data_IF_416742184401
#
_entry.id   IF_416742184401
#
_cell.length_a   1.000
_cell.length_b   1.000
_cell.length_c   1.000
_cell.angle_alpha   90.00
_cell.angle_beta   90.00
_cell.angle_gamma   90.00
#
_symmetry.space_group_name_H-M   'P 1'
#
loop_
_entity.id
_entity.type
_entity.pdbx_description
1 polymer ?
#
# COMPACT_ATOMS: atom_id res chain seq x y z
N UNK A 1 13.53 -45.83 -11.67
CA UNK A 1 13.16 -45.07 -10.32
C UNK A 1 12.83 -43.86 -10.70
N UNK A 2 11.62 -43.41 -10.99
CA UNK A 2 10.57 -42.73 -11.96
C UNK A 2 10.66 -41.56 -11.74
N UNK A 3 11.32 -40.85 -13.42
CA UNK A 3 11.00 -39.35 -14.05
C UNK A 3 9.62 -38.56 -13.20
N UNK A 4 8.94 -39.09 -12.45
CA UNK A 4 7.65 -38.40 -11.61
C UNK A 4 8.04 -37.92 -10.46
N UNK A 5 9.43 -38.72 -9.75
CA UNK A 5 9.94 -37.99 -8.90
C UNK A 5 10.48 -36.48 -9.05
N UNK A 6 11.13 -36.20 -10.36
CA UNK A 6 11.94 -35.09 -10.60
C UNK A 6 11.54 -34.21 -10.59
N UNK A 7 9.71 -34.24 -11.42
CA UNK A 7 8.96 -33.18 -11.16
C UNK A 7 7.89 -32.28 -10.42
N UNK A 8 7.95 -33.46 -9.02
CA UNK A 8 7.72 -33.21 -7.78
C UNK A 8 8.50 -31.98 -7.21
N UNK A 9 9.80 -32.30 -7.50
CA UNK A 9 10.89 -31.28 -6.61
C UNK A 9 11.61 -30.64 -7.59
N UNK A 10 10.82 -30.16 -8.54
CA UNK A 10 11.03 -28.81 -9.45
C UNK A 10 9.96 -28.13 -9.30
N UNK A 11 8.50 -28.49 -9.08
CA UNK A 11 7.26 -27.96 -8.87
C UNK A 11 7.60 -27.48 -7.54
N UNK A 12 8.50 -27.86 -6.19
CA UNK A 12 7.76 -27.51 -5.26
C UNK A 12 9.16 -25.99 -4.96
N UNK A 13 10.29 -26.42 -5.78
CA UNK A 13 10.95 -24.50 -5.87
C UNK A 13 10.56 -23.50 -6.57
N UNK A 14 9.25 -23.64 -6.91
CA UNK A 14 8.76 -22.26 -7.44
C UNK A 14 7.66 -21.63 -6.47
N UNK A 15 7.17 -22.81 -5.31
CA UNK A 15 6.62 -21.95 -4.51
C UNK A 15 7.26 -21.41 -3.64
N UNK A 16 8.52 -21.37 -2.99
CA UNK A 16 9.25 -20.84 -2.16
C UNK A 16 9.62 -19.42 -2.56
N UNK A 17 9.08 -18.66 -3.72
CA UNK A 17 9.19 -17.43 -4.44
C UNK A 17 8.19 -16.75 -3.08
N UNK A 18 7.12 -16.65 -2.66
CA UNK A 18 6.47 -16.03 -1.85
C UNK A 18 6.64 -16.11 -0.11
N UNK A 19 7.49 -16.58 0.33
CA UNK A 19 7.80 -17.00 1.52
C UNK A 19 9.11 -15.87 1.95
N UNK A 20 8.60 -14.29 2.61
CA UNK A 20 8.81 -13.48 2.36
C UNK A 20 9.69 -13.02 3.63
N UNK A 21 10.52 -13.65 4.65
CA UNK A 21 11.07 -13.64 6.10
C UNK A 21 11.87 -11.72 6.14
N UNK A 22 10.70 -11.37 5.80
CA UNK A 22 10.63 -9.81 6.26
C UNK A 22 10.33 -9.39 7.45
N UNK A 23 11.47 -8.36 8.00
CA UNK A 23 10.98 -8.03 9.04
C UNK A 23 9.67 -6.84 9.40
N UNK A 24 8.74 -7.65 9.98
CA UNK A 24 7.68 -5.94 9.71
C UNK A 24 7.79 -5.14 10.86
N UNK A 25 9.01 -4.62 11.12
CA UNK A 25 9.45 -3.14 12.26
C UNK A 25 9.62 -2.50 10.94
N UNK A 26 8.90 -1.34 11.29
CA UNK A 26 8.75 -0.38 10.10
C UNK A 26 9.91 0.65 10.97
N UNK A 27 9.72 0.75 12.37
CA UNK A 27 10.36 1.51 12.95
C UNK A 27 11.94 0.67 13.52
N UNK A 28 12.92 1.38 13.42
CA UNK A 28 14.17 0.04 13.77
C UNK A 28 14.28 0.66 15.57
N UNK A 29 15.90 -0.19 15.90
CA UNK A 29 16.30 -0.12 17.07
C UNK A 29 17.50 1.03 17.36
N UNK A 30 17.61 2.03 16.39
CA UNK A 30 18.51 3.38 16.61
C UNK A 30 18.77 3.51 14.96
N UNK A 31 18.35 4.90 14.96
CA UNK A 31 19.07 5.89 13.65
C UNK A 31 20.28 5.93 13.65
N UNK A 32 21.32 5.65 13.09
CA UNK A 32 22.17 6.34 12.82
C UNK A 32 22.19 7.35 11.83
N UNK A 33 22.96 8.60 12.24
CA UNK A 33 23.28 9.66 11.56
C UNK A 33 23.61 9.81 10.46
N UNK A 34 22.63 10.04 9.37
CA UNK A 34 23.01 9.86 7.50
C UNK A 34 23.56 11.30 7.45
N UNK A 35 24.36 11.91 6.38
CA UNK A 35 24.56 13.02 6.25
C UNK A 35 23.68 13.36 5.08
N UNK A 36 23.09 14.59 4.97
CA UNK A 36 21.82 14.65 3.63
C UNK A 36 22.33 14.61 2.08
N UNK A 37 23.87 14.25 1.94
CA UNK A 37 23.93 13.96 1.08
C UNK A 37 24.06 12.79 0.54
N UNK A 38 23.87 12.05 1.59
CA UNK A 38 23.44 10.54 1.22
C UNK A 38 22.09 10.04 1.17
N UNK A 39 21.42 10.85 0.91
CA UNK A 39 19.71 10.77 1.12
C UNK A 39 19.43 11.11 -0.70
N UNK A 40 18.76 10.31 -0.80
CA UNK A 40 18.26 10.50 -2.61
C UNK A 40 16.75 11.11 -2.51
N UNK A 41 16.18 11.03 -1.63
CA UNK A 41 14.53 11.18 -1.07
C UNK A 41 14.18 11.13 0.43
N UNK A 42 12.75 12.13 0.28
CA UNK A 42 12.52 12.49 1.75
C UNK A 42 10.99 12.18 1.13
N UNK A 43 10.12 10.96 1.34
CA UNK A 43 8.81 10.98 1.37
C UNK A 43 7.97 10.72 2.16
N UNK A 44 6.87 11.79 2.66
CA UNK A 44 5.43 11.93 3.41
C UNK A 44 4.52 10.76 2.85
N UNK A 45 4.49 9.20 3.38
CA UNK A 45 3.68 8.39 3.33
C UNK A 45 1.98 8.82 4.01
N UNK A 46 0.73 9.31 3.67
CA UNK A 46 -0.55 9.17 3.85
C UNK A 46 -0.74 8.24 4.16
N UNK A 47 -1.53 7.55 5.14
CA UNK A 47 -2.16 6.15 5.44
C UNK A 47 -3.50 6.20 5.94
N UNK A 48 -3.89 5.26 5.21
CA UNK A 48 -5.64 5.14 5.80
C UNK A 48 -5.72 3.38 5.66
N UNK A 49 -6.00 2.92 6.66
CA UNK A 49 -5.68 0.98 7.19
C UNK A 49 -6.99 0.74 8.02
N UNK A 50 -7.42 -0.73 7.63
CA UNK A 50 -7.87 -1.62 8.29
C UNK A 50 -7.25 -2.50 9.11
N UNK A 51 -6.09 -2.22 9.24
CA UNK A 51 -4.90 -3.01 10.59
C UNK A 51 -5.43 -2.73 11.71
N UNK A 52 -5.58 -3.28 12.69
CA UNK A 52 -5.07 -3.18 14.18
C UNK A 52 -4.42 -2.45 14.18
N UNK A 53 -3.82 -0.96 15.44
CA UNK A 53 -2.59 -0.75 16.02
C UNK A 53 -1.66 -1.66 16.88
N UNK A 54 -0.52 -1.97 16.26
CA UNK A 54 0.05 -3.43 16.91
C UNK A 54 0.41 -2.49 18.36
N UNK A 55 0.75 -3.46 19.74
CA UNK A 55 1.31 -3.38 20.95
C UNK A 55 2.69 -3.14 20.87
N UNK A 56 3.78 -3.03 19.62
CA UNK A 56 4.67 -2.82 19.21
C UNK A 56 5.10 -1.63 18.80
N UNK A 57 5.50 -0.91 19.49
CA UNK A 57 5.60 0.34 18.39
C UNK A 57 6.60 0.42 16.97
N UNK A 58 7.47 -0.49 17.34
CA UNK A 58 8.13 -0.96 15.93
C UNK A 58 7.21 -1.35 14.65
N UNK A 59 6.23 -1.99 14.98
CA UNK A 59 5.54 -2.25 14.01
C UNK A 59 4.04 -1.46 13.31
N UNK A 60 3.94 -0.78 14.19
CA UNK A 60 2.51 0.25 14.20
C UNK A 60 1.05 0.16 14.20
N UNK A 61 1.26 -0.71 13.04
CA UNK A 61 0.13 -1.58 12.64
C UNK A 61 0.37 -3.06 12.44
N UNK A 62 -0.24 -4.10 12.88
CA UNK A 62 -0.01 -5.50 12.76
C UNK A 62 -1.07 -6.40 11.42
N UNK A 63 -1.09 -7.26 11.56
CA UNK A 63 -2.07 -8.22 10.33
C UNK A 63 -3.48 -8.53 11.00
N UNK A 64 -3.97 -8.05 11.78
CA UNK A 64 -5.14 -8.38 12.33
C UNK A 64 -5.97 -6.85 11.93
N UNK A 65 -7.89 -7.82 11.97
CA UNK A 65 -8.31 -6.60 11.20
C UNK A 65 -8.69 -5.31 12.33
N UNK A 66 -9.13 -4.45 11.92
CA UNK A 66 -9.65 -3.18 12.91
C UNK A 66 -11.52 -3.15 12.31
N UNK A 67 -12.13 -3.14 13.24
CA UNK A 67 -13.23 -2.73 13.37
C UNK A 67 -13.88 -1.00 12.35
N UNK A 68 -12.76 -0.44 12.22
CA UNK A 68 -12.69 1.04 12.17
C UNK A 68 -11.49 1.72 11.38
N UNK A 69 -11.18 2.14 10.62
CA UNK A 69 -9.79 2.54 10.07
C UNK A 69 -9.41 3.75 10.61
N UNK A 70 -8.12 3.17 11.08
CA UNK A 70 -6.93 3.93 11.61
C UNK A 70 -6.22 4.52 10.66
N UNK A 71 -5.47 5.33 10.91
CA UNK A 71 -4.72 6.67 10.10
C UNK A 71 -3.34 7.00 10.70
N UNK A 72 -2.62 7.20 9.78
CA UNK A 72 -1.13 7.68 10.07
C UNK A 72 -0.31 8.10 9.07
N UNK A 73 0.66 8.94 9.65
CA UNK A 73 1.39 9.27 8.23
C UNK A 73 3.12 9.26 8.30
N UNK A 74 3.95 8.58 7.39
CA UNK A 74 5.18 8.07 7.70
C UNK A 74 5.83 8.88 6.56
N UNK A 75 7.19 9.31 7.43
CA UNK A 75 8.29 10.01 6.20
C UNK A 75 9.67 8.66 6.36
N UNK A 76 9.63 8.24 5.20
CA UNK A 76 10.50 7.36 4.61
C UNK A 76 11.69 8.09 3.65
N UNK A 77 12.98 8.07 3.95
CA UNK A 77 14.21 8.51 3.40
C UNK A 77 14.47 7.09 2.74
N UNK A 78 15.10 7.48 1.65
CA UNK A 78 15.45 6.46 0.63
C UNK A 78 16.94 7.11 0.24
N UNK A 79 17.77 5.87 0.44
CA UNK A 79 19.21 5.94 0.46
C UNK A 79 19.62 6.59 -1.17
N UNK A 80 21.31 7.27 -0.87
CA UNK A 80 21.63 7.70 -2.27
C UNK A 80 21.83 6.64 -3.44
N UNK A 81 22.17 5.66 -2.46
CA UNK A 81 22.76 4.05 -3.84
C UNK A 81 21.43 3.69 -3.92
N UNK A 82 20.49 3.89 -3.31
CA UNK A 82 19.11 3.49 -4.37
C UNK A 82 19.07 2.89 -5.79
N UNK A 83 18.67 2.27 -6.34
CA UNK A 83 18.48 1.56 -7.66
C UNK A 83 16.99 1.20 -7.74
N UNK A 84 16.47 1.24 -9.16
CA UNK A 84 15.48 1.77 -9.45
C UNK A 84 14.67 0.26 -9.07
N UNK A 85 13.51 -0.16 -8.44
CA UNK A 85 13.05 -0.97 -8.57
C UNK A 85 13.54 -2.34 -7.77
N UNK A 86 14.07 -1.61 -6.67
CA UNK A 86 14.63 -2.38 -5.50
C UNK A 86 14.48 -1.67 -4.59
N UNK A 87 13.82 -2.27 -3.37
CA UNK A 87 13.60 -2.19 -1.95
C UNK A 87 15.02 -2.62 -0.93
N UNK A 88 15.95 -1.41 -0.87
CA UNK A 88 16.92 -1.58 0.08
C UNK A 88 17.05 -2.16 1.83
N UNK A 89 15.85 -3.24 2.23
CA UNK A 89 15.76 -3.45 3.54
C UNK A 89 16.60 -3.77 3.93
N UNK A 90 17.26 -3.47 5.35
CA UNK A 90 17.59 -3.85 6.62
C UNK A 90 17.63 -6.11 6.98
N UNK A 91 18.44 -6.21 6.92
CA UNK A 91 18.31 -7.73 7.60
C UNK A 91 17.77 -7.22 9.19
N UNK A 92 16.99 -8.29 9.59
CA UNK A 92 16.95 -8.41 10.95
C UNK A 92 18.37 -8.42 11.78
N UNK A 93 18.89 -7.69 12.73
CA UNK A 93 19.45 -6.87 13.88
C UNK A 93 20.49 -6.31 12.80
N UNK A 94 20.46 -5.92 12.26
CA UNK A 94 21.65 -4.72 11.09
C UNK A 94 20.64 -3.03 11.75
N UNK A 95 21.80 -2.12 11.83
CA UNK A 95 21.49 -0.84 12.25
C UNK A 95 20.62 0.02 10.98
N UNK A 96 19.61 0.87 11.64
CA UNK A 96 18.99 1.68 10.70
C UNK A 96 19.85 2.69 9.75
N UNK A 97 20.62 2.57 9.42
CA UNK A 97 21.55 3.38 8.30
C UNK A 97 20.42 3.80 7.25
N UNK A 98 20.46 4.75 7.28
CA UNK A 98 19.18 5.35 6.16
C UNK A 98 19.99 5.90 4.86
N UNK A 99 21.56 5.92 4.84
CA UNK A 99 23.03 5.85 3.61
C UNK A 99 22.37 4.54 3.14
N UNK A 100 21.91 3.16 3.54
CA UNK A 100 21.90 2.35 2.74
C UNK A 100 20.49 1.25 2.56
N UNK A 101 19.62 1.62 3.37
CA UNK A 101 18.26 1.25 3.04
C UNK A 101 16.85 2.12 3.44
N UNK A 102 16.14 2.19 2.75
CA UNK A 102 14.44 2.43 3.19
C UNK A 102 14.02 2.70 4.45
N UNK A 103 14.43 4.09 5.27
CA UNK A 103 14.06 4.13 6.93
C UNK A 103 12.88 4.99 6.98
N UNK A 104 11.88 4.21 7.72
CA UNK A 104 10.83 5.14 8.32
C UNK A 104 11.83 6.02 9.50
N UNK A 105 11.86 7.81 9.19
CA UNK A 105 12.48 8.52 10.09
C UNK A 105 11.62 9.40 11.51
N UNK A 106 10.27 9.00 10.67
CA UNK A 106 9.23 9.54 11.51
C UNK A 106 7.79 8.86 11.49
N UNK A 107 6.49 8.62 12.67
CA UNK A 107 5.84 8.00 12.47
C UNK A 107 4.41 8.81 13.13
N UNK A 108 3.98 9.23 12.33
CA UNK A 108 2.23 10.45 13.29
C UNK A 108 1.08 9.60 13.13
N UNK A 109 0.74 8.78 13.81
CA UNK A 109 -0.83 8.63 14.02
C UNK A 109 -1.66 9.60 14.68
N UNK A 110 -3.13 9.07 13.90
CA UNK A 110 -4.20 10.07 14.13
C UNK A 110 -5.38 9.54 14.42
N UNK A 111 -5.50 10.37 15.83
CA UNK A 111 -6.72 9.27 16.34
C UNK A 111 -8.26 9.71 16.03
N UNK A 112 -8.28 10.19 14.62
CA UNK A 112 -9.77 10.83 14.36
C UNK A 112 -9.67 11.50 12.52
N UNK A 113 -10.09 11.18 12.16
CA UNK A 113 -10.33 11.30 10.37
C UNK A 113 -10.22 12.60 9.91
N UNK A 114 -10.87 13.63 10.98
CA UNK A 114 -10.76 15.08 10.77
C UNK A 114 -9.42 15.42 10.99
N UNK A 115 -8.63 14.69 12.03
CA UNK A 115 -6.77 15.11 11.97
C UNK A 115 -6.31 14.92 11.02
N UNK A 116 -6.55 13.83 10.81
CA UNK A 116 -5.89 13.42 9.57
C UNK A 116 -5.97 13.79 8.23
N UNK A 117 -7.31 14.27 8.15
CA UNK A 117 -8.01 14.81 6.58
C UNK A 117 -7.31 16.25 6.69
N UNK A 118 -7.10 16.77 7.79
CA UNK A 118 -6.32 18.50 7.60
C UNK A 118 -5.06 18.58 7.26
N UNK A 119 -4.40 17.09 7.75
CA UNK A 119 -2.71 17.24 7.28
C UNK A 119 -2.38 16.61 5.92
N UNK A 120 -3.56 15.66 5.35
CA UNK A 120 -3.52 15.57 4.07
C UNK A 120 -4.11 16.77 3.37
N UNK A 121 -4.79 17.57 3.98
CA UNK A 121 -5.46 18.46 2.58
C UNK A 121 -4.47 19.51 2.48
N UNK A 122 -2.98 19.88 3.47
CA UNK A 122 -2.44 20.47 3.63
C UNK A 122 -1.70 19.81 2.19
N UNK A 123 -1.09 18.77 2.87
CA UNK A 123 -0.21 17.85 1.63
C UNK A 123 -0.76 18.31 0.16
N UNK A 124 -1.75 17.93 -0.10
CA UNK A 124 -2.51 17.80 -1.21
C UNK A 124 -2.65 19.46 -1.90
N UNK A 125 -2.84 20.16 -1.23
CA UNK A 125 -2.62 21.13 -1.54
C UNK A 125 -1.34 21.90 -2.03
N UNK A 126 0.16 21.60 -1.16
CA UNK A 126 1.07 21.90 -1.34
C UNK A 126 1.93 21.52 -2.40
N UNK A 127 1.32 20.06 -3.06
CA UNK A 127 1.85 19.12 -3.91
C UNK A 127 0.94 19.92 -5.48
N UNK A 128 0.23 20.80 -5.49
CA UNK A 128 -1.08 20.59 -6.98
C UNK A 128 -1.94 19.67 -7.15
N UNK A 129 -2.56 19.45 -6.11
CA UNK A 129 -3.72 18.27 -5.69
C UNK A 129 -3.51 16.85 -6.60
N UNK A 130 -2.43 16.50 -6.87
CA UNK A 130 -2.71 14.94 -7.72
C UNK A 130 -2.16 14.10 -6.58
N UNK A 131 -3.26 13.04 -6.60
CA UNK A 131 -2.95 12.35 -5.37
C UNK A 131 -2.83 10.43 -6.08
N UNK A 132 -1.79 9.98 -5.43
CA UNK A 132 -2.07 8.32 -5.91
C UNK A 132 -2.33 7.62 -4.91
N UNK A 133 -3.09 6.83 -5.22
CA UNK A 133 -3.84 6.12 -4.19
C UNK A 133 -2.95 4.56 -4.45
N UNK A 134 -2.62 4.03 -3.17
CA UNK A 134 -1.89 2.53 -3.34
C UNK A 134 -2.77 1.20 -2.57
N UNK A 135 -2.78 0.27 -3.15
CA UNK A 135 -3.41 -0.59 -2.67
C UNK A 135 -2.65 -2.01 -2.70
N UNK A 136 -1.97 -2.15 -1.52
CA UNK A 136 -1.21 -3.20 -1.64
C UNK A 136 -1.61 -4.72 -2.19
N UNK A 137 -1.05 -6.04 -2.19
CA UNK A 137 -1.76 -7.39 -2.59
C UNK A 137 -1.82 -8.10 -1.08
N UNK A 138 -1.78 -9.40 -1.79
CA UNK A 138 -1.95 -10.25 -0.11
C UNK A 138 -0.49 -10.59 -0.01
N UNK A 139 -0.53 -11.12 1.49
CA UNK A 139 0.60 -11.25 2.33
C UNK A 139 1.61 -10.62 2.14
N UNK A 140 1.70 -9.23 2.05
CA UNK A 140 2.16 -7.71 2.42
C UNK A 140 1.76 -7.18 4.13
N UNK A 141 3.15 -7.35 4.60
CA UNK A 141 3.32 -6.21 5.99
C UNK A 141 2.94 -5.22 5.70
N UNK A 142 3.10 -4.21 6.76
CA UNK A 142 2.77 -2.48 6.90
C UNK A 142 3.93 -2.47 6.33
N UNK A 143 5.44 -2.40 6.68
CA UNK A 143 6.26 -1.72 6.63
C UNK A 143 6.79 -2.32 5.08
N UNK A 144 5.99 -3.53 4.54
CA UNK A 144 6.23 -4.00 2.92
C UNK A 144 5.69 -2.76 1.97
N UNK A 145 4.17 -2.52 2.54
CA UNK A 145 3.18 -1.78 2.02
C UNK A 145 3.98 -0.28 1.78
N UNK A 146 4.33 0.33 3.08
CA UNK A 146 4.86 2.10 3.33
C UNK A 146 6.17 1.93 2.03
N UNK A 147 7.07 1.00 2.22
CA UNK A 147 8.29 0.91 1.22
C UNK A 147 7.96 0.81 0.16
N UNK A 148 7.09 0.10 -0.38
CA UNK A 148 7.01 -0.48 -1.69
C UNK A 148 6.49 1.07 -2.58
N UNK A 149 4.84 1.70 -1.37
CA UNK A 149 4.14 2.96 -2.71
C UNK A 149 5.86 4.11 -2.36
N UNK A 150 6.79 3.96 -1.20
CA UNK A 150 7.90 5.00 -1.15
C UNK A 150 8.72 4.68 -2.47
N UNK A 151 9.15 3.59 -2.76
CA UNK A 151 9.60 3.18 -4.25
C UNK A 151 8.94 3.36 -5.46
N UNK A 152 7.91 3.05 -5.80
CA UNK A 152 7.59 3.69 -6.52
C UNK A 152 7.12 5.06 -6.60
N UNK A 153 6.66 5.92 -5.78
CA UNK A 153 6.53 7.53 -6.37
C UNK A 153 8.00 8.14 -6.60
N UNK A 154 9.10 7.52 -5.81
CA UNK A 154 10.90 7.91 -6.12
C UNK A 154 11.05 7.70 -7.42
N UNK A 155 11.01 6.33 -8.10
CA UNK A 155 11.50 6.12 -8.85
C UNK A 155 10.54 6.43 -10.19
N UNK A 156 9.25 6.80 -9.72
CA UNK A 156 8.54 7.34 -10.98
C UNK A 156 8.42 9.14 -10.81
N UNK A 157 9.25 9.60 -10.19
CA UNK A 157 9.37 10.98 -9.34
C UNK A 157 8.11 11.83 -9.12
N UNK A 158 6.98 10.93 -9.07
CA UNK A 158 5.48 10.97 -8.70
C UNK A 158 5.56 12.70 -7.99
N UNK A 159 4.77 13.52 -8.96
CA UNK A 159 4.95 14.96 -7.73
C UNK A 159 4.09 15.30 -6.41
N UNK A 160 3.31 14.31 -6.60
CA UNK A 160 2.00 14.65 -6.33
C UNK A 160 2.02 14.03 -4.50
N UNK A 161 0.51 13.87 -3.91
CA UNK A 161 0.52 13.35 -2.67
C UNK A 161 0.05 11.74 -2.78
N UNK A 162 1.20 10.87 -1.97
CA UNK A 162 1.49 9.27 -2.19
C UNK A 162 0.25 9.08 -0.97
N UNK A 163 -0.73 7.83 -1.15
CA UNK A 163 -1.76 7.44 0.02
C UNK A 163 -1.26 6.49 -0.52
N UNK A 164 -0.94 5.70 0.94
CA UNK A 164 -1.30 3.93 0.70
C UNK A 164 -2.67 3.58 1.18
N UNK A 165 -3.24 2.76 1.01
CA UNK A 165 -4.81 2.16 1.92
C UNK A 165 -4.30 0.96 2.00
N UNK A 166 -3.83 0.31 3.28
CA UNK A 166 -3.28 -1.00 3.64
C UNK A 166 -4.49 -1.85 4.16
N UNK A 167 -4.60 -2.71 3.96
CA UNK A 167 -5.44 -3.22 4.63
C UNK A 167 -5.14 -5.04 5.22
N UNK A 168 -5.44 -5.33 6.21
CA UNK A 168 -5.41 -6.59 7.23
C UNK A 168 -5.07 -7.84 6.05
N UNK A 169 -3.94 -7.94 6.03
CA UNK A 169 -3.17 -8.56 5.05
C UNK A 169 -2.24 -9.34 6.03
N UNK A 170 -2.37 -10.41 6.30
CA UNK A 170 -2.01 -11.82 7.56
C UNK A 170 -0.77 -11.86 6.51
N UNK A 171 0.85 -11.71 7.55
CA UNK A 171 2.02 -12.18 6.85
C UNK A 171 2.07 -13.77 7.10
N UNK A 172 0.91 -14.05 7.10
CA UNK A 172 1.14 -15.67 7.52
C UNK A 172 1.01 -16.41 6.13
N UNK A 173 1.16 -17.19 5.53
CA UNK A 173 1.34 -18.14 4.16
C UNK A 173 -0.21 -19.18 4.72
N UNK A 174 -0.53 -19.45 5.46
CA UNK A 174 -1.60 -20.58 6.05
C UNK A 174 -3.21 -20.54 5.66
N UNK A 175 -3.49 -18.45 5.07
CA UNK A 175 -4.53 -17.95 5.13
C UNK A 175 -5.19 -17.48 4.35
N UNK A 176 -4.97 -18.38 3.11
CA UNK A 176 -5.09 -16.99 1.73
C UNK A 176 -6.88 -17.22 1.89
N UNK A 177 -7.58 -17.59 2.25
CA UNK A 177 -9.20 -17.36 2.66
C UNK A 177 -9.27 -16.69 3.54
N UNK A 178 -8.45 -16.25 4.34
CA UNK A 178 -8.36 -15.30 5.74
C UNK A 178 -8.35 -13.85 4.86
N UNK A 179 -7.40 -13.86 4.13
CA UNK A 179 -7.08 -12.49 3.22
C UNK A 179 -8.08 -12.23 2.25
N UNK A 180 -8.34 -13.34 1.43
CA UNK A 180 -10.01 -12.68 0.35
C UNK A 180 -11.02 -12.19 1.21
N UNK A 181 -11.03 -12.86 2.66
CA UNK A 181 -12.38 -12.08 3.36
C UNK A 181 -11.98 -10.95 3.93
N UNK A 182 -10.49 -10.42 4.45
CA UNK A 182 -10.21 -8.84 4.74
C UNK A 182 -10.30 -8.12 3.46
N UNK A 183 -9.69 -8.62 2.21
CA UNK A 183 -9.68 -7.43 0.97
C UNK A 183 -11.42 -7.61 0.56
N UNK A 184 -11.90 -8.28 0.46
CA UNK A 184 -13.46 -8.32 0.34
C UNK A 184 -13.86 -7.23 1.79
N UNK A 185 -13.78 -7.22 2.86
CA UNK A 185 -14.29 -6.79 3.66
C UNK A 185 -13.75 -5.06 3.79
N UNK A 186 -12.19 -4.93 3.46
CA UNK A 186 -11.82 -3.32 3.18
C UNK A 186 -12.33 -2.84 2.33
N UNK A 187 -13.02 -3.33 1.12
CA UNK A 187 -13.34 -2.42 -0.17
C UNK A 187 -14.47 -1.26 0.48
N UNK A 188 -15.24 -1.47 1.78
CA UNK A 188 -16.00 -0.39 2.08
C UNK A 188 -14.96 0.84 2.81
N UNK A 189 -13.74 0.40 3.24
CA UNK A 189 -12.88 0.92 4.24
C UNK A 189 -12.24 2.27 2.91
N UNK A 190 -12.05 1.34 1.58
CA UNK A 190 -11.47 2.14 0.56
C UNK A 190 -12.56 3.02 0.04
N UNK A 191 -13.56 2.64 -0.16
CA UNK A 191 -14.55 4.07 -0.66
C UNK A 191 -14.59 4.95 0.32
N UNK A 192 -15.00 4.88 1.68
CA UNK A 192 -14.74 6.02 3.02
C UNK A 192 -12.99 7.00 2.33
N UNK A 193 -11.73 6.08 1.94
CA UNK A 193 -10.87 6.41 1.88
C UNK A 193 -10.82 7.11 0.59
N UNK A 194 -11.91 6.96 -0.42
CA UNK A 194 -11.79 7.76 -1.74
C UNK A 194 -12.48 8.78 -1.84
N UNK A 195 -13.89 8.84 -1.11
CA UNK A 195 -14.77 9.73 -0.43
C UNK A 195 -13.94 10.85 -0.15
N UNK A 196 -13.46 10.37 1.16
CA UNK A 196 -12.52 11.80 1.70
C UNK A 196 -11.42 11.98 0.60
N UNK A 197 -10.92 11.54 -0.03
CA UNK A 197 -9.86 12.03 -0.96
C UNK A 197 -10.90 13.01 -2.03
N UNK A 198 -11.90 12.70 -2.70
CA UNK A 198 -12.89 13.40 -3.14
C UNK A 198 -13.32 14.38 -2.66
N UNK A 199 -13.55 14.66 -1.42
CA UNK A 199 -13.88 15.67 -0.19
C UNK A 199 -12.76 16.65 -0.27
N UNK A 200 -11.44 16.34 -0.21
CA UNK A 200 -10.24 16.56 0.01
C UNK A 200 -9.62 17.81 -1.64
N UNK A 201 -8.84 18.87 -1.14
CA UNK A 201 -8.36 19.66 -2.08
C UNK A 201 -8.11 18.54 -3.28
N UNK A 202 -8.07 17.79 -3.41
CA UNK A 202 -7.72 17.10 -4.57
C UNK A 202 -8.57 17.25 -5.93
N UNK A 203 -7.47 17.25 -7.20
CA UNK A 203 -8.00 17.52 -8.41
C UNK A 203 -7.82 16.12 -9.28
N UNK A 204 -7.15 15.29 -9.35
CA UNK A 204 -6.82 14.37 -9.69
C UNK A 204 -6.27 13.20 -8.60
N UNK A 205 -7.25 11.83 -8.71
CA UNK A 205 -6.64 10.64 -7.83
C UNK A 205 -6.68 9.62 -8.54
N UNK A 206 -5.16 9.28 -9.02
CA UNK A 206 -5.09 7.68 -9.57
C UNK A 206 -4.48 6.80 -8.51
N UNK A 207 -5.17 5.55 -9.20
CA UNK A 207 -4.72 4.32 -8.21
C UNK A 207 -4.26 3.31 -8.77
N UNK A 208 -3.00 3.02 -8.11
CA UNK A 208 -2.39 1.53 -8.09
C UNK A 208 -2.16 0.57 -7.77
N UNK A 209 -2.87 -0.85 -8.03
CA UNK A 209 -3.35 -1.80 -7.21
C UNK A 209 -2.52 -3.05 -7.67
N UNK A 210 -1.93 -3.66 -6.64
CA UNK A 210 -0.65 -5.01 -7.19
C UNK A 210 -1.75 -6.42 -6.65
N UNK A 211 -1.72 -7.12 -7.33
CA UNK A 211 -1.99 -8.42 -6.92
C UNK A 211 -3.68 -8.43 -6.15
N UNK A 212 -4.21 -9.35 -5.29
CA UNK A 212 -5.33 -8.64 -4.41
C UNK A 212 -5.80 -7.60 -4.02
N UNK A 213 -4.99 -6.27 -4.40
CA UNK A 213 -5.47 -5.45 -3.91
C UNK A 213 -6.12 -4.90 -5.25
N UNK A 214 -5.89 -5.50 -6.35
CA UNK A 214 -6.46 -4.65 -7.71
C UNK A 214 -8.07 -5.25 -7.21
N UNK A 215 -8.26 -6.66 -6.79
CA UNK A 215 -9.62 -6.78 -6.56
C UNK A 215 -10.34 -6.13 -5.71
N UNK A 216 -9.91 -5.65 -4.76
CA UNK A 216 -10.48 -4.76 -3.47
C UNK A 216 -10.55 -2.89 -4.39
N UNK A 217 -9.99 -3.07 -5.08
CA UNK A 217 -10.14 -2.07 -6.17
C UNK A 217 -11.22 -1.87 -6.55
N UNK A 218 -11.09 -2.83 -7.70
CA UNK A 218 -12.45 -2.74 -8.56
C UNK A 218 -13.79 -3.54 -7.98
N UNK A 219 -13.71 -3.77 -6.98
CA UNK A 219 -15.24 -3.69 -5.93
C UNK A 219 -15.36 -3.07 -5.58
N UNK A 220 -14.56 -1.98 -5.10
CA UNK A 220 -14.84 -0.31 -4.67
C UNK A 220 -15.16 0.35 -5.70
N UNK A 221 -14.55 0.60 -6.83
CA UNK A 221 -14.76 1.15 -7.71
C UNK A 221 -16.42 0.71 -8.79
N UNK A 222 -16.51 -0.81 -8.68
CA UNK A 222 -17.69 -1.14 -8.79
C UNK A 222 -18.86 -0.39 -7.91
N UNK A 223 -18.66 -0.55 -6.68
CA UNK A 223 -19.64 -0.33 -5.44
C UNK A 223 -20.05 1.04 -5.46
N UNK A 224 -19.23 2.45 -5.98
CA UNK A 224 -19.32 3.53 -5.98
C UNK A 224 -19.93 4.07 -7.54
N UNK A 225 -19.71 3.17 -8.52
CA UNK A 225 -21.06 3.37 -9.80
C UNK A 225 -21.84 3.16 -9.08
N UNK A 226 -22.29 1.65 -8.67
CA UNK A 226 -23.84 1.35 -8.01
C UNK A 226 -24.64 2.69 -7.48
N UNK A 227 -23.49 3.74 -6.49
CA UNK A 227 -24.08 4.65 -5.74
C UNK A 227 -24.27 5.51 -6.84
N UNK A 228 -24.06 5.94 -7.93
CA UNK A 228 -24.00 7.27 -8.14
C UNK A 228 -22.73 8.04 -8.91
N UNK A 229 -21.43 7.39 -8.26
CA UNK A 229 -20.46 7.89 -8.07
C UNK A 229 -19.04 7.14 -8.48
N UNK A 230 -18.87 7.31 -9.93
CA UNK A 230 -17.90 6.31 -10.61
C UNK A 230 -17.24 6.87 -10.46
N UNK A 231 -16.65 7.77 -10.64
CA UNK A 231 -15.28 8.62 -10.95
C UNK A 231 -15.21 9.88 -10.55
N UNK A 232 -15.47 9.64 -8.51
CA UNK A 232 -15.05 10.27 -7.36
C UNK A 232 -15.79 12.07 -8.46
N UNK A 233 -16.75 12.19 -8.41
CA UNK A 233 -16.97 13.86 -9.18
C UNK A 233 -16.33 14.15 -9.80
N UNK A 234 -15.65 13.19 -10.58
CA UNK A 234 -15.03 13.71 -12.37
C UNK A 234 -13.56 13.50 -11.78
N UNK A 235 -12.76 13.19 -10.90
CA UNK A 235 -11.47 13.54 -10.02
C UNK A 235 -11.00 12.15 -10.26
N UNK A 236 -11.25 11.06 -10.43
CA UNK A 236 -10.52 9.73 -10.87
C UNK A 236 -9.95 9.90 -12.10
N UNK A 237 -8.45 9.67 -11.97
CA UNK A 237 -7.19 9.62 -13.10
C UNK A 237 -7.31 8.35 -13.63
N UNK A 238 -5.90 7.92 -13.37
CA UNK A 238 -5.30 6.16 -14.25
C UNK A 238 -6.11 5.01 -13.26
N UNK A 239 -6.20 3.90 -13.35
CA UNK A 239 -6.35 3.07 -12.49
C UNK A 239 -5.59 1.80 -13.17
N UNK A 240 -4.51 1.72 -12.55
CA UNK A 240 -3.31 0.79 -12.58
C UNK A 240 -3.79 -0.58 -12.04
N UNK A 241 -3.86 -1.62 -12.80
CA UNK A 241 -4.09 -2.94 -12.06
C UNK A 241 -2.95 -3.92 -12.23
N UNK A 242 -1.99 -3.73 -11.00
CA UNK A 242 -0.89 -4.21 -11.80
C UNK A 242 -1.17 -5.96 -11.22
N UNK A 243 -0.35 -6.69 -12.60
CA UNK A 243 -0.20 -8.60 -11.53
C UNK A 243 -1.33 -8.73 -11.35
N UNK A 244 -2.99 -8.74 -11.83
CA UNK A 244 -4.23 -8.42 -10.99
C UNK A 244 -4.62 -9.83 -10.88
N UNK A 245 -5.11 -10.28 -9.30
CA UNK A 245 -5.96 -11.44 -9.02
C UNK A 245 -7.46 -11.29 -9.03
N UNK A 246 -7.83 -11.17 -10.31
CA UNK A 246 -8.93 -11.41 -10.58
C UNK A 246 -9.69 -12.16 -11.81
N UNK A 247 -10.26 -12.57 -12.03
CA UNK A 247 -10.81 -13.59 -12.93
C UNK A 247 -11.46 -13.15 -14.13
N UNK A 248 -10.84 -13.29 -15.66
CA UNK A 248 -11.05 -12.35 -16.77
C UNK A 248 -12.92 -11.83 -16.62
N UNK A 249 -13.42 -13.02 -16.34
CA UNK A 249 -15.07 -13.48 -16.67
C UNK A 249 -15.85 -12.13 -15.35
N UNK A 250 -15.03 -12.00 -14.25
CA UNK A 250 -15.51 -11.46 -13.03
C UNK A 250 -15.14 -9.95 -13.51
N UNK A 251 -13.69 -9.84 -14.34
CA UNK A 251 -13.78 -8.23 -14.09
C UNK A 251 -14.59 -7.49 -14.96
N UNK A 252 -14.83 -8.41 -16.48
CA UNK A 252 -15.79 -8.15 -17.29
C UNK A 252 -17.42 -7.84 -17.32
N UNK A 253 -17.50 -8.60 -15.71
CA UNK A 253 -18.74 -8.43 -14.79
C UNK A 253 -18.80 -6.97 -13.97
N UNK A 254 -17.66 -7.19 -13.67
CA UNK A 254 -17.32 -5.90 -12.70
C UNK A 254 -17.48 -4.52 -14.12
N UNK A 255 -16.60 -4.54 -14.86
CA UNK A 255 -16.75 -3.58 -15.60
C UNK A 255 -17.77 -3.12 -16.78
N UNK A 256 -19.16 -4.11 -16.76
CA UNK A 256 -20.55 -4.07 -17.30
C UNK A 256 -21.33 -3.62 -16.23
N UNK A 257 -21.13 -3.39 -14.87
CA UNK A 257 -21.87 -2.78 -13.71
C UNK A 257 -21.01 -1.51 -13.18
N UNK A 258 -20.10 -1.32 -13.70
CA UNK A 258 -18.75 -0.19 -13.74
C UNK A 258 -19.59 1.04 -14.55
N UNK A 259 -19.58 0.23 -16.22
CA UNK A 259 -19.34 1.48 -17.17
C UNK A 259 -18.32 1.20 -17.89
N UNK A 260 -18.32 2.41 -18.96
CA UNK A 260 -16.99 2.86 -19.90
C UNK A 260 -16.49 3.79 -19.01
N UNK A 261 -15.24 3.95 -18.94
CA UNK A 261 -13.93 4.80 -18.77
C UNK A 261 -14.04 5.84 -19.63
N UNK A 262 -14.53 7.33 -19.26
CA UNK A 262 -14.18 8.03 -19.66
C UNK A 262 -12.65 8.26 -20.50
#
# INVERSE_FOLDING_TARGET
MPLKKIFTVVLALFVAGCAGQQTQELLGSAMVSAPVTEIAGNHSIFIATTRKKSDDPNKVFDGERSATLNYARVNVTVPGLHKTGQIERRSRGKSDDPAKYFMASEVVGYDTQPKFSSALNADIAARGGRVMVFVHGYNTGFDAAVYRLTQIVHDSGYPGTPVLFSWASGARTTDYVYDKESASAARDQLEVTLRMLEQSGARRIDIVAHSLGTWVTMETLRQMAITGDRDLGGKLGDVVLASPDIDVDVFKSQMRRYGKPD
#
